data_IF_949903699101
#
_entry.id   IF_949903699101
#
_cell.length_a   1.000
_cell.length_b   1.000
_cell.length_c   1.000
_cell.angle_alpha   90.00
_cell.angle_beta   90.00
_cell.angle_gamma   90.00
#
_symmetry.space_group_name_H-M   'P 1'
#
loop_
_entity.id
_entity.type
_entity.pdbx_description
1 polymer ?
#
# COMPACT_ATOMS: atom_id res chain seq x y z
N UNK A 1 -55.00 9.46 -20.49
CA UNK A 1 -54.79 10.82 -20.02
C UNK A 1 -53.07 11.08 -20.45
N UNK A 2 -52.78 11.85 -21.71
CA UNK A 2 -51.68 12.31 -22.27
C UNK A 2 -51.44 13.50 -21.49
N UNK A 3 -49.25 13.48 -21.16
CA UNK A 3 -48.71 14.34 -20.82
C UNK A 3 -48.24 14.25 -21.57
N UNK A 4 -47.78 15.14 -22.73
CA UNK A 4 -46.34 15.41 -23.12
C UNK A 4 -46.17 16.37 -23.23
N UNK A 5 -44.67 16.75 -22.33
CA UNK A 5 -43.73 17.91 -22.14
C UNK A 5 -42.98 18.15 -23.52
N UNK A 6 -42.53 18.87 -24.52
CA UNK A 6 -41.49 18.99 -24.98
C UNK A 6 -40.30 19.56 -24.38
N UNK A 7 -39.26 19.60 -25.02
CA UNK A 7 -38.20 20.52 -24.97
C UNK A 7 -36.62 19.96 -25.18
N UNK A 8 -36.66 20.94 -26.54
CA UNK A 8 -35.74 21.48 -26.84
C UNK A 8 -34.39 20.72 -27.00
N UNK A 9 -33.36 20.48 -28.02
CA UNK A 9 -32.58 20.71 -28.71
C UNK A 9 -31.03 21.10 -28.33
N UNK A 10 -29.84 20.63 -28.20
CA UNK A 10 -29.09 20.95 -29.31
C UNK A 10 -27.85 20.03 -29.04
N UNK A 11 -27.42 19.19 -30.40
CA UNK A 11 -25.87 18.69 -30.99
C UNK A 11 -25.24 19.81 -29.95
N UNK A 12 -24.34 19.51 -28.74
CA UNK A 12 -23.00 19.91 -28.54
C UNK A 12 -22.14 19.64 -29.00
N UNK A 13 -21.72 20.27 -30.59
CA UNK A 13 -20.47 20.27 -30.90
C UNK A 13 -19.60 19.87 -29.91
N UNK A 14 -18.69 18.81 -30.22
CA UNK A 14 -17.26 19.21 -29.46
C UNK A 14 -16.10 19.85 -30.02
N UNK A 15 -16.35 21.10 -30.22
CA UNK A 15 -15.42 22.09 -30.76
C UNK A 15 -14.32 21.34 -30.74
N UNK A 16 -13.30 21.27 -31.68
CA UNK A 16 -12.02 21.09 -31.53
C UNK A 16 -11.37 22.33 -30.99
N UNK A 17 -10.07 22.21 -30.47
CA UNK A 17 -8.95 22.81 -30.68
C UNK A 17 -9.43 24.07 -30.05
N UNK A 18 -9.54 24.46 -28.82
CA UNK A 18 -9.14 26.04 -27.32
C UNK A 18 -7.41 25.79 -27.48
N UNK A 19 -6.95 26.27 -28.56
CA UNK A 19 -6.02 26.98 -28.27
C UNK A 19 -5.48 27.64 -27.46
N UNK A 20 -5.30 27.27 -25.92
CA UNK A 20 -4.82 27.84 -24.78
C UNK A 20 -3.99 29.38 -25.36
N UNK A 21 -4.57 30.52 -25.39
CA UNK A 21 -3.38 31.82 -25.41
C UNK A 21 -2.58 31.51 -24.06
N UNK A 22 -1.91 30.96 -23.88
CA UNK A 22 -0.91 31.47 -23.39
C UNK A 22 -0.21 32.19 -23.12
N UNK A 23 -0.68 33.65 -22.24
CA UNK A 23 -0.07 35.01 -21.61
C UNK A 23 1.71 34.89 -21.73
N UNK A 24 1.77 35.12 -22.32
CA UNK A 24 3.69 35.41 -22.17
C UNK A 24 4.29 36.14 -21.66
N UNK A 25 3.80 36.89 -20.64
CA UNK A 25 4.77 38.26 -20.15
C UNK A 25 5.39 37.30 -18.79
N UNK A 26 6.86 37.34 -19.26
CA UNK A 26 7.60 36.34 -18.43
C UNK A 26 8.24 35.28 -18.70
N UNK A 27 8.58 34.93 -20.50
CA UNK A 27 8.75 34.05 -20.40
C UNK A 27 10.96 34.32 -20.49
N UNK A 28 11.68 33.87 -19.85
CA UNK A 28 12.82 34.84 -19.91
C UNK A 28 13.66 33.52 -21.21
N UNK A 29 14.45 34.30 -21.83
CA UNK A 29 14.86 33.22 -23.23
C UNK A 29 14.96 31.76 -22.47
N UNK A 30 15.11 30.87 -23.25
CA UNK A 30 15.31 29.23 -23.09
C UNK A 30 17.00 29.42 -23.17
N UNK A 31 17.31 29.46 -21.84
CA UNK A 31 18.16 28.67 -21.47
C UNK A 31 18.05 27.05 -21.85
N UNK A 32 18.60 26.26 -23.32
CA UNK A 32 19.02 24.64 -23.69
C UNK A 32 18.86 24.51 -21.96
N UNK A 33 17.41 23.47 -22.06
CA UNK A 33 17.08 23.12 -20.69
C UNK A 33 18.14 21.52 -20.38
N UNK A 34 18.74 21.56 -19.16
CA UNK A 34 20.07 20.40 -19.38
C UNK A 34 18.58 19.23 -19.68
N UNK A 35 19.36 18.52 -20.71
CA UNK A 35 19.08 17.07 -21.41
C UNK A 35 18.37 16.15 -20.00
N UNK A 36 19.13 16.62 -19.09
CA UNK A 36 18.84 15.08 -17.66
C UNK A 36 17.83 15.97 -17.29
N UNK A 37 17.81 17.38 -17.12
CA UNK A 37 16.22 17.78 -16.16
C UNK A 37 14.87 17.28 -17.16
N UNK A 38 15.07 17.11 -18.79
CA UNK A 38 14.27 17.19 -19.70
C UNK A 38 13.93 15.56 -19.79
N UNK A 39 14.89 14.62 -19.23
CA UNK A 39 15.04 13.06 -19.42
C UNK A 39 13.72 13.36 -17.96
N UNK A 40 14.39 13.56 -16.97
CA UNK A 40 13.78 13.44 -15.50
C UNK A 40 11.67 14.23 -15.85
N UNK A 41 11.78 15.02 -16.29
CA UNK A 41 10.57 15.96 -16.59
C UNK A 41 9.73 14.63 -17.55
N UNK A 42 10.21 13.92 -18.27
CA UNK A 42 9.58 12.97 -19.38
C UNK A 42 9.41 11.51 -18.85
N UNK A 43 10.57 11.49 -17.89
CA UNK A 43 10.01 10.08 -17.00
C UNK A 43 8.78 10.38 -15.84
N UNK A 44 8.81 11.33 -15.24
CA UNK A 44 7.76 11.79 -13.99
C UNK A 44 6.44 12.23 -14.76
N UNK A 45 6.34 12.83 -15.88
CA UNK A 45 5.23 13.46 -16.20
C UNK A 45 5.39 12.71 -18.06
N UNK A 46 5.58 11.40 -18.01
CA UNK A 46 5.14 10.85 -19.36
C UNK A 46 4.16 11.94 -20.29
N UNK A 47 4.19 12.87 -21.47
CA UNK A 47 3.27 13.37 -22.21
C UNK A 47 2.04 12.57 -22.36
N UNK A 48 1.34 12.63 -21.88
CA UNK A 48 -0.16 11.87 -22.29
C UNK A 48 -0.33 11.78 -23.87
N UNK A 49 0.05 11.28 -25.07
CA UNK A 49 0.11 11.64 -25.94
C UNK A 49 -0.12 9.52 -26.60
N UNK A 50 -1.38 9.26 -26.91
CA UNK A 50 -2.03 7.97 -27.41
C UNK A 50 -1.55 7.23 -28.31
N UNK A 51 -0.20 8.06 -28.96
CA UNK A 51 0.56 7.19 -29.89
C UNK A 51 1.98 6.82 -29.67
N UNK A 52 2.54 6.69 -28.64
CA UNK A 52 4.04 6.10 -28.00
C UNK A 52 3.57 5.51 -26.33
N UNK A 53 3.54 4.25 -26.96
CA UNK A 53 3.82 3.40 -25.50
C UNK A 53 5.34 3.77 -24.53
N UNK A 54 5.06 4.35 -23.06
CA UNK A 54 5.88 4.91 -22.42
C UNK A 54 5.42 3.60 -21.48
N UNK A 55 6.99 3.22 -20.93
CA UNK A 55 7.09 2.28 -20.14
C UNK A 55 6.64 2.86 -18.47
N UNK A 56 6.26 3.80 -18.04
CA UNK A 56 5.83 4.25 -16.85
C UNK A 56 4.90 5.13 -16.81
N UNK A 57 3.99 5.38 -18.12
CA UNK A 57 2.77 5.97 -17.46
C UNK A 57 2.03 6.09 -18.65
N UNK A 58 0.28 6.04 -18.76
CA UNK A 58 -0.71 6.84 -19.61
C UNK A 58 -1.06 5.61 -20.55
N UNK A 59 -0.42 5.46 -21.43
CA UNK A 59 -1.00 4.76 -22.47
C UNK A 59 -0.14 3.25 -23.41
N UNK A 60 -0.76 2.15 -22.81
CA UNK A 60 -0.02 1.02 -23.44
C UNK A 60 -0.93 0.20 -24.54
N UNK A 61 -0.53 0.53 -26.06
CA UNK A 61 -1.41 -0.02 -26.53
C UNK A 61 -2.29 -1.90 -26.34
N UNK A 62 -1.18 -3.09 -25.99
CA UNK A 62 -1.31 -3.81 -25.41
C UNK A 62 -2.24 -3.88 -24.22
N UNK A 63 -2.30 -3.29 -23.47
CA UNK A 63 -3.31 -3.05 -22.11
C UNK A 63 -4.78 -3.58 -22.72
N UNK A 64 -5.17 -3.27 -23.54
CA UNK A 64 -6.81 -3.31 -24.16
C UNK A 64 -6.79 -4.78 -24.57
N UNK A 65 -5.88 -5.20 -25.07
CA UNK A 65 -5.94 -6.58 -25.89
C UNK A 65 -5.84 -7.52 -24.37
N UNK A 66 -5.08 -7.09 -23.91
CA UNK A 66 -4.38 -7.85 -22.38
C UNK A 66 -5.83 -8.24 -21.94
N UNK A 67 -6.16 -7.23 -21.35
CA UNK A 67 -7.61 -7.31 -20.68
C UNK A 67 -8.44 -7.72 -20.78
N UNK A 68 -8.83 -7.85 -22.42
CA UNK A 68 -9.89 -8.92 -23.21
C UNK A 68 -9.36 -10.29 -23.41
N UNK A 69 -8.42 -10.29 -23.16
CA UNK A 69 -7.53 -11.80 -22.98
C UNK A 69 -7.61 -12.45 -21.52
N UNK A 70 -7.51 -11.65 -20.41
CA UNK A 70 -7.35 -11.38 -19.13
C UNK A 70 -8.79 -11.89 -18.37
N UNK A 71 -10.07 -11.24 -19.21
CA UNK A 71 -11.22 -11.22 -18.19
C UNK A 71 -12.08 -11.73 -19.65
N UNK A 72 -12.64 -13.29 -19.05
CA UNK A 72 -13.62 -13.94 -20.45
C UNK A 72 -14.31 -13.02 -20.69
N UNK A 73 -15.03 -12.09 -19.25
CA UNK A 73 -16.31 -11.57 -19.59
C UNK A 73 -16.78 -11.00 -18.28
N UNK A 74 -17.69 -9.61 -18.09
CA UNK A 74 -17.90 -8.87 -17.24
C UNK A 74 -18.53 -9.79 -16.14
N UNK A 75 -19.17 -10.56 -16.02
CA UNK A 75 -19.80 -11.46 -14.93
C UNK A 75 -19.04 -12.00 -14.19
N UNK A 76 -17.61 -12.88 -14.85
CA UNK A 76 -16.85 -13.45 -14.23
C UNK A 76 -15.65 -12.60 -13.70
N UNK A 77 -15.37 -11.55 -14.13
CA UNK A 77 -14.81 -10.37 -13.46
C UNK A 77 -15.37 -10.09 -12.24
N UNK A 78 -16.95 -9.61 -12.19
CA UNK A 78 -17.49 -9.13 -10.69
C UNK A 78 -17.41 -10.65 -10.07
N UNK A 79 -17.72 -11.26 -10.00
CA UNK A 79 -17.41 -12.61 -9.36
C UNK A 79 -16.11 -13.04 -9.19
N UNK A 80 -15.37 -12.82 -9.85
CA UNK A 80 -13.88 -13.18 -8.80
C UNK A 80 -13.44 -11.98 -7.91
N UNK A 81 -14.10 -10.78 -8.37
CA UNK A 81 -13.92 -9.89 -7.55
C UNK A 81 -14.74 -9.83 -6.18
N UNK A 82 -16.07 -10.24 -6.21
CA UNK A 82 -16.51 -10.29 -5.01
C UNK A 82 -15.80 -11.50 -3.95
N UNK A 83 -15.76 -12.72 -4.61
CA UNK A 83 -15.02 -13.50 -4.00
C UNK A 83 -13.64 -13.24 -3.21
N UNK A 84 -13.17 -12.39 -4.07
CA UNK A 84 -11.75 -12.39 -3.35
C UNK A 84 -12.24 -11.32 -2.19
N UNK A 85 -12.89 -10.07 -2.38
CA UNK A 85 -13.48 -9.03 -1.43
C UNK A 85 -14.10 -10.29 0.03
N UNK A 86 -14.99 -11.15 -0.39
CA UNK A 86 -15.33 -12.06 0.69
C UNK A 86 -14.09 -12.64 1.16
N UNK A 87 -13.40 -13.26 0.74
CA UNK A 87 -11.99 -13.84 1.14
C UNK A 87 -10.97 -13.44 2.41
N UNK A 88 -10.90 -11.55 1.63
CA UNK A 88 -10.23 -11.20 2.37
C UNK A 88 -11.01 -10.46 3.42
N UNK A 89 -12.19 -10.22 3.84
CA UNK A 89 -13.20 -9.69 4.72
C UNK A 89 -13.25 -11.48 6.08
N UNK A 90 -13.53 -12.72 5.49
CA UNK A 90 -13.49 -13.67 6.50
C UNK A 90 -11.58 -13.60 7.37
N UNK A 91 -10.23 -13.56 6.44
CA UNK A 91 -9.12 -13.50 6.70
C UNK A 91 -8.79 -12.56 7.78
N UNK A 92 -9.43 -11.45 7.38
CA UNK A 92 -9.63 -10.32 8.57
C UNK A 92 -10.26 -10.73 9.71
N UNK A 93 -11.83 -11.24 9.69
CA UNK A 93 -12.04 -11.74 10.59
C UNK A 93 -11.64 -12.67 11.66
N UNK A 94 -10.97 -13.50 10.60
CA UNK A 94 -10.28 -14.88 11.61
C UNK A 94 -9.32 -14.18 12.54
N UNK A 95 -8.18 -12.87 11.77
CA UNK A 95 -6.89 -12.56 12.45
C UNK A 95 -7.77 -11.81 13.80
N UNK A 96 -9.26 -11.00 13.52
CA UNK A 96 -9.21 -10.08 14.56
C UNK A 96 -10.10 -11.46 15.86
N UNK A 97 -10.45 -12.21 15.43
CA UNK A 97 -10.51 -13.52 16.55
C UNK A 97 -9.64 -14.25 17.34
N UNK A 98 -8.75 -14.23 16.60
CA UNK A 98 -7.15 -14.74 17.31
C UNK A 98 -6.66 -14.16 17.90
N UNK A 99 -6.92 -13.16 17.93
CA UNK A 99 -6.00 -11.55 18.32
C UNK A 99 -7.06 -11.32 20.11
N UNK A 100 -8.28 -11.53 19.61
CA UNK A 100 -8.78 -10.90 20.70
C UNK A 100 -9.04 -12.60 21.70
N UNK A 101 -8.83 -13.77 21.09
CA UNK A 101 -8.72 -14.93 21.64
C UNK A 101 -7.04 -14.63 22.89
N UNK A 102 -6.19 -14.05 22.17
CA UNK A 102 -4.55 -13.87 22.62
C UNK A 102 -4.97 -13.17 24.04
N UNK A 103 -6.03 -11.80 23.64
CA UNK A 103 -5.93 -11.13 24.68
C UNK A 103 -6.55 -11.13 25.68
N UNK A 104 -8.09 -11.77 25.34
CA UNK A 104 -8.50 -12.61 26.85
C UNK A 104 -7.75 -13.60 27.66
N UNK A 105 -6.99 -14.38 27.12
CA UNK A 105 -5.78 -15.38 27.66
C UNK A 105 -4.95 -14.60 28.52
N UNK A 106 -4.38 -13.40 27.81
CA UNK A 106 -3.18 -12.48 28.47
C UNK A 106 -3.93 -11.79 29.39
N UNK A 107 -5.42 -11.57 29.70
CA UNK A 107 -6.12 -10.58 30.70
C UNK A 107 -6.35 -11.75 32.07
N UNK A 108 -6.48 -13.02 31.46
CA UNK A 108 -7.34 -13.49 32.86
C UNK A 108 -6.01 -14.17 33.37
N UNK A 109 -4.62 -14.08 32.58
CA UNK A 109 -3.41 -14.84 33.19
C UNK A 109 -3.19 -13.38 34.24
N UNK A 110 -3.09 -11.98 33.90
CA UNK A 110 -2.75 -11.02 34.63
C UNK A 110 -3.80 -10.88 35.86
N UNK A 111 -4.99 -11.19 35.50
CA UNK A 111 -6.00 -11.03 37.16
C UNK A 111 -5.45 -12.22 37.62
N UNK A 112 -4.88 -13.41 36.94
CA UNK A 112 -4.60 -14.76 38.32
C UNK A 112 -3.47 -13.91 38.89
N UNK A 113 -2.90 -13.30 37.92
CA UNK A 113 -1.58 -13.30 38.75
C UNK A 113 -1.57 -11.67 40.04
N UNK A 114 -2.42 -10.98 39.45
CA UNK A 114 -2.58 -10.01 40.52
C UNK A 114 -3.43 -10.35 41.93
N UNK A 115 -4.06 -11.44 41.41
CA UNK A 115 -4.72 -12.35 43.17
C UNK A 115 -3.62 -12.67 43.31
N UNK A 116 -2.66 -13.35 42.70
CA UNK A 116 -1.47 -13.93 43.55
C UNK A 116 -0.11 -12.91 44.17
N UNK A 117 -0.26 -12.12 43.48
CA UNK A 117 0.91 -11.10 43.87
C UNK A 117 0.97 -10.32 44.78
N UNK A 118 -0.28 -10.37 45.18
CA UNK A 118 -0.68 -9.81 46.66
C UNK A 118 -0.08 -10.43 48.00
N UNK A 119 0.70 -11.57 47.50
CA UNK A 119 1.17 -12.63 48.01
C UNK A 119 2.99 -12.58 47.15
N UNK A 120 3.08 -12.32 46.89
CA UNK A 120 4.61 -12.04 46.36
C UNK A 120 5.20 -10.30 45.66
N UNK A 121 5.38 -9.65 46.18
CA UNK A 121 6.32 -8.48 45.64
C UNK A 121 7.20 -9.22 44.62
N UNK A 122 6.76 -8.25 43.23
CA UNK A 122 7.96 -8.82 41.99
C UNK A 122 9.49 -8.05 42.42
N UNK A 123 10.57 -9.01 41.95
CA UNK A 123 11.65 -8.66 42.31
C UNK A 123 12.06 -7.70 41.21
N UNK A 124 12.54 -6.10 40.90
CA UNK A 124 13.32 -5.04 40.58
C UNK A 124 13.82 -5.72 40.01
N UNK A 125 14.48 -6.82 39.55
CA UNK A 125 15.94 -7.12 39.10
C UNK A 125 15.29 -7.44 37.42
N UNK A 126 14.06 -7.49 37.08
CA UNK A 126 13.46 -8.66 36.05
C UNK A 126 13.30 -7.16 34.91
N UNK A 127 12.45 -6.72 35.65
CA UNK A 127 12.06 -5.53 34.98
C UNK A 127 13.55 -4.43 34.27
N UNK A 128 14.51 -4.42 35.23
CA UNK A 128 15.56 -3.63 34.63
C UNK A 128 16.04 -4.14 33.42
N UNK A 129 16.37 -5.35 33.28
CA UNK A 129 16.70 -6.40 32.18
C UNK A 129 16.16 -6.47 30.72
N UNK A 130 14.59 -6.13 30.80
CA UNK A 130 13.77 -5.57 30.06
C UNK A 130 14.04 -4.15 29.44
N UNK A 131 14.35 -3.06 30.31
CA UNK A 131 14.86 -1.98 30.11
C UNK A 131 15.71 -1.71 29.59
N UNK A 132 16.93 -2.22 28.92
CA UNK A 132 17.85 -2.08 28.61
C UNK A 132 17.71 -1.98 27.17
N UNK A 133 16.14 -2.39 26.20
CA UNK A 133 16.10 -2.14 25.62
C UNK A 133 15.03 -0.81 25.19
N UNK A 134 14.91 0.31 24.21
CA UNK A 134 13.77 1.23 23.57
C UNK A 134 12.66 0.37 23.94
N UNK A 135 12.09 0.50 25.19
CA UNK A 135 10.69 0.28 24.88
C UNK A 135 10.10 0.00 23.29
N UNK A 136 9.13 -1.15 23.43
CA UNK A 136 8.26 -0.89 22.17
C UNK A 136 8.71 -1.28 20.83
N UNK A 137 10.45 -1.36 20.95
CA UNK A 137 11.06 -1.56 19.35
C UNK A 137 11.41 -2.74 19.57
N UNK A 138 11.38 -3.69 18.65
CA UNK A 138 11.65 -4.74 17.67
C UNK A 138 13.01 -4.96 17.28
N UNK A 139 13.32 -6.54 17.69
CA UNK A 139 15.02 -6.49 17.64
C UNK A 139 15.06 -6.38 16.15
N UNK A 140 16.29 -5.65 15.78
CA UNK A 140 16.72 -5.67 14.68
C UNK A 140 16.80 -6.83 13.56
N UNK A 141 17.19 -7.98 13.97
CA UNK A 141 17.28 -9.52 13.67
C UNK A 141 16.21 -9.94 13.38
N UNK A 142 14.57 -9.65 13.87
CA UNK A 142 13.32 -10.35 13.68
C UNK A 142 13.78 -9.26 11.84
N UNK A 143 13.35 -10.71 11.22
CA UNK A 143 13.72 -9.93 9.95
C UNK A 143 11.90 -10.19 9.19
N UNK A 144 11.81 -9.47 8.02
CA UNK A 144 10.64 -9.68 7.50
C UNK A 144 10.91 -10.89 6.89
N UNK A 145 9.78 -11.71 6.81
CA UNK A 145 9.92 -12.74 6.05
C UNK A 145 10.43 -12.40 4.11
N UNK A 146 11.13 -13.77 3.81
CA UNK A 146 11.12 -13.64 2.45
C UNK A 146 11.23 -14.76 1.79
N UNK A 147 10.52 -14.77 0.30
CA UNK A 147 9.87 -15.40 -0.64
C UNK A 147 11.23 -17.04 -0.81
N UNK A 148 12.33 -16.55 -0.70
CA UNK A 148 13.45 -17.54 -0.30
C UNK A 148 14.06 -17.42 0.69
N UNK A 149 14.59 -18.45 1.53
CA UNK A 149 15.01 -18.31 2.76
C UNK A 149 17.07 -18.01 2.36
N UNK A 150 17.61 -17.60 2.95
CA UNK A 150 19.00 -17.36 3.36
C UNK A 150 19.24 -18.41 2.95
N UNK A 151 20.90 -19.09 2.51
CA UNK A 151 21.78 -20.11 2.11
C UNK A 151 22.43 -20.64 3.23
N UNK A 152 22.49 -19.99 4.72
CA UNK A 152 22.86 -20.34 6.00
C UNK A 152 21.93 -20.72 6.88
N UNK A 153 20.67 -20.05 6.44
CA UNK A 153 19.07 -20.66 7.01
C UNK A 153 19.36 -19.94 8.37
N UNK A 154 19.37 -20.59 9.64
CA UNK A 154 19.86 -20.12 10.95
C UNK A 154 20.49 -19.82 11.26
N UNK A 155 21.07 -18.68 11.88
CA UNK A 155 22.40 -18.29 12.97
C UNK A 155 22.14 -19.41 13.90
N UNK A 156 23.29 -20.59 14.06
CA UNK A 156 22.98 -21.44 15.48
C UNK A 156 24.53 -20.40 16.74
N UNK A 157 25.20 -19.85 16.05
CA UNK A 157 26.10 -18.90 16.71
C UNK A 157 26.23 -17.55 17.02
N UNK A 158 24.65 -17.47 17.10
CA UNK A 158 24.45 -16.02 17.61
C UNK A 158 24.81 -15.94 19.20
N UNK A 159 25.51 -14.78 19.29
CA UNK A 159 25.95 -14.25 20.36
C UNK A 159 25.15 -12.75 20.68
N UNK A 160 24.86 -11.96 22.29
CA UNK A 160 24.49 -10.85 22.25
C UNK A 160 25.77 -9.98 21.67
N UNK A 161 25.24 -9.01 21.28
CA UNK A 161 26.16 -7.63 20.91
C UNK A 161 26.52 -6.70 22.42
N UNK A 162 27.89 -7.15 23.01
CA UNK A 162 28.36 -6.25 23.88
C UNK A 162 28.04 -4.47 24.01
N UNK A 163 27.22 -3.94 24.41
CA UNK A 163 26.97 -1.86 24.26
C UNK A 163 28.00 -2.04 25.46
N UNK A 164 28.88 -1.31 25.72
CA UNK A 164 29.43 -0.46 26.46
C UNK A 164 27.89 0.34 26.92
N UNK A 165 28.36 0.00 28.21
CA UNK A 165 27.23 0.70 29.64
C UNK A 165 27.79 2.02 29.76
#
# INVERSE_FOLDING_TARGET
MSVSVLGSSKRACISPFVKGCVRGYARKPEETSDPKKEAIRRAMYPSNLRNRATPTGGWRRDVGRALQHAIPSVPAHETIERAWLLHKRHVRKQRDAELARKFECMKQAMEELAEAEVAVGMKASELKALDARIHGLFPREMRIPTDTPSRSGWNYEWKPFPRPI
#
